data_IF_399607524278
#
_entry.id   IF_399607524278
#
_cell.length_a   1.000
_cell.length_b   1.000
_cell.length_c   1.000
_cell.angle_alpha   90.00
_cell.angle_beta   90.00
_cell.angle_gamma   90.00
#
_symmetry.space_group_name_H-M   'P 1'
#
loop_
_entity.id
_entity.type
_entity.pdbx_description
1 polymer ?
#
# COMPACT_ATOMS: atom_id res chain seq x y z
N UNK A 1 -18.18 5.88 0.78
CA UNK A 1 -18.15 5.48 -0.55
C UNK A 1 -18.78 5.02 -0.92
N UNK A 2 -19.86 5.24 -1.45
CA UNK A 2 -21.41 4.45 -1.46
C UNK A 2 -21.47 4.60 -2.98
N UNK A 3 -21.09 4.79 -3.65
CA UNK A 3 -21.31 5.00 -5.45
C UNK A 3 -21.30 3.80 -6.17
N UNK A 4 -21.64 3.40 -7.38
CA UNK A 4 -21.43 2.29 -8.24
C UNK A 4 -19.65 2.43 -8.38
N UNK A 5 -19.39 3.69 -9.33
CA UNK A 5 -17.87 4.22 -9.55
C UNK A 5 -17.28 3.38 -7.96
N UNK A 6 -17.20 4.08 -6.98
CA UNK A 6 -16.59 3.53 -5.81
C UNK A 6 -16.54 1.97 -5.33
N UNK A 7 -17.47 1.28 -5.65
CA UNK A 7 -17.70 0.10 -5.24
C UNK A 7 -16.93 -0.80 -6.49
N UNK A 8 -16.69 -0.63 -7.85
CA UNK A 8 -15.84 -0.84 -9.01
C UNK A 8 -14.38 -0.51 -8.55
N UNK A 9 -14.12 0.81 -7.63
CA UNK A 9 -12.53 0.90 -7.31
C UNK A 9 -12.34 -0.02 -6.05
N UNK A 10 -13.33 -0.09 -5.04
CA UNK A 10 -13.06 -1.36 -4.10
C UNK A 10 -12.53 -2.70 -4.80
N UNK A 11 -13.80 -2.82 -5.82
CA UNK A 11 -13.69 -4.36 -6.41
C UNK A 11 -12.22 -4.93 -7.03
N UNK A 12 -12.15 -3.79 -7.84
CA UNK A 12 -10.49 -3.64 -8.74
C UNK A 12 -9.44 -3.80 -7.59
N UNK A 13 -9.26 -2.98 -6.26
CA UNK A 13 -8.56 -3.07 -5.71
C UNK A 13 -8.33 -4.37 -5.06
N UNK A 14 -8.97 -4.95 -4.58
CA UNK A 14 -8.87 -6.07 -4.19
C UNK A 14 -9.07 -7.31 -4.87
N UNK A 15 -9.02 -7.52 -6.78
CA UNK A 15 -8.27 -7.85 -7.75
C UNK A 15 -6.71 -8.13 -7.67
N UNK A 16 -6.68 -6.35 -8.07
CA UNK A 16 -5.10 -6.44 -8.62
C UNK A 16 -4.25 -6.96 -7.52
N UNK A 17 -5.08 -6.87 -6.00
CA UNK A 17 -4.21 -7.33 -5.02
C UNK A 17 -3.55 -8.79 -5.19
N UNK A 18 -4.93 -9.50 -5.62
CA UNK A 18 -5.13 -11.11 -5.42
C UNK A 18 -4.10 -11.72 -6.40
N UNK A 19 -4.62 -11.30 -7.82
CA UNK A 19 -4.35 -11.73 -8.93
C UNK A 19 -3.60 -10.87 -10.44
N UNK A 20 -3.17 -9.55 -9.64
CA UNK A 20 -2.12 -8.75 -10.45
C UNK A 20 -3.36 -7.69 -11.13
N UNK A 21 -2.92 -6.46 -11.91
CA UNK A 21 -3.32 -5.94 -12.35
C UNK A 21 -3.54 -6.20 -14.14
N UNK A 22 -2.44 -6.78 -14.46
CA UNK A 22 -3.14 -8.01 -15.95
C UNK A 22 -4.02 -9.11 -16.24
N UNK A 23 -3.92 -9.78 -15.00
CA UNK A 23 -4.61 -10.59 -14.66
C UNK A 23 -5.95 -10.10 -14.60
N UNK A 24 -6.24 -9.32 -13.92
CA UNK A 24 -7.73 -8.73 -14.29
C UNK A 24 -8.47 -7.95 -15.28
N UNK A 25 -9.72 -8.14 -15.71
CA UNK A 25 -10.74 -7.77 -16.58
C UNK A 25 -11.33 -7.26 -16.12
N UNK A 26 -12.44 -6.28 -17.10
CA UNK A 26 -13.22 -5.37 -16.75
C UNK A 26 -14.47 -6.49 -16.42
N UNK A 27 -14.90 -7.80 -16.69
CA UNK A 27 -15.68 -8.63 -16.12
C UNK A 27 -15.62 -9.28 -14.85
N UNK A 28 -14.13 -9.01 -14.55
CA UNK A 28 -13.73 -9.42 -13.03
C UNK A 28 -14.64 -8.25 -12.36
N UNK A 29 -14.70 -7.52 -12.42
CA UNK A 29 -14.90 -5.68 -11.78
C UNK A 29 -16.15 -5.55 -11.30
N UNK A 30 -16.79 -6.02 -12.54
CA UNK A 30 -18.29 -5.88 -12.72
C UNK A 30 -18.95 -7.00 -12.30
N UNK A 31 -18.54 -8.05 -12.12
CA UNK A 31 -19.26 -9.15 -11.30
C UNK A 31 -18.46 -8.86 -9.61
N UNK A 32 -18.04 -8.95 -9.28
CA UNK A 32 -17.46 -8.15 -7.82
C UNK A 32 -17.80 -6.62 -7.37
N UNK A 33 -18.21 -5.86 -8.37
CA UNK A 33 -18.86 -4.69 -7.80
C UNK A 33 -20.11 -4.83 -7.40
N UNK A 34 -20.81 -5.86 -7.92
CA UNK A 34 -22.58 -6.38 -8.55
C UNK A 34 -23.43 -5.50 -9.41
N UNK A 35 -22.62 -5.57 -10.47
CA UNK A 35 -22.87 -4.14 -11.35
C UNK A 35 -23.13 -4.80 -12.93
N UNK A 36 -23.55 -3.96 -13.60
CA UNK A 36 -24.05 -4.53 -14.96
C UNK A 36 -22.75 -3.99 -16.14
N UNK A 37 -22.45 -5.00 -16.86
CA UNK A 37 -21.27 -4.63 -17.97
C UNK A 37 -21.10 -3.47 -18.63
N UNK A 38 -22.26 -2.56 -19.26
CA UNK A 38 -22.27 -1.42 -19.45
C UNK A 38 -22.09 -0.40 -18.76
N UNK A 39 -22.05 -0.62 -17.61
CA UNK A 39 -21.89 0.70 -16.19
C UNK A 39 -20.36 0.83 -16.08
N UNK A 40 -20.02 -0.34 -16.43
CA UNK A 40 -18.19 -0.05 -16.19
C UNK A 40 -17.67 1.17 -17.20
N UNK A 41 -17.72 0.95 -18.60
CA UNK A 41 -17.21 2.07 -19.33
C UNK A 41 -18.15 3.41 -19.51
N UNK A 42 -19.27 3.47 -18.51
CA UNK A 42 -19.65 5.02 -18.28
C UNK A 42 -19.08 5.47 -17.40
N UNK A 43 -18.12 4.54 -16.27
CA UNK A 43 -17.54 5.27 -15.25
C UNK A 43 -16.17 5.42 -15.56
N UNK A 44 -15.67 4.79 -16.44
CA UNK A 44 -14.35 4.29 -16.85
C UNK A 44 -13.74 4.65 -18.51
N UNK A 45 -14.33 5.20 -19.09
CA UNK A 45 -14.09 5.66 -20.45
C UNK A 45 -12.60 5.58 -21.01
N UNK A 46 -11.82 6.25 -20.06
CA UNK A 46 -10.25 5.91 -20.41
C UNK A 46 -9.80 4.33 -19.98
N UNK A 47 -10.49 3.35 -19.92
CA UNK A 47 -10.41 2.13 -19.86
C UNK A 47 -9.69 1.68 -18.45
N UNK A 48 -9.17 0.76 -18.64
CA UNK A 48 -8.43 -0.10 -17.33
C UNK A 48 -7.14 0.42 -16.47
N UNK A 49 -6.78 1.60 -17.23
CA UNK A 49 -5.19 2.16 -16.99
C UNK A 49 -6.51 3.80 -16.43
N UNK A 50 -7.58 4.10 -16.67
CA UNK A 50 -8.31 5.12 -15.79
C UNK A 50 -8.60 4.25 -14.23
N UNK A 51 -9.33 3.52 -14.47
CA UNK A 51 -9.81 2.35 -13.54
C UNK A 51 -8.64 2.00 -12.67
N UNK A 52 -7.27 1.88 -12.63
CA UNK A 52 -5.96 1.50 -12.20
C UNK A 52 -5.58 2.92 -11.52
N UNK A 53 -5.31 3.87 -12.34
CA UNK A 53 -5.55 5.13 -11.71
C UNK A 53 -6.18 5.50 -10.51
N UNK A 54 -7.37 5.37 -10.60
CA UNK A 54 -8.82 5.72 -9.27
C UNK A 54 -8.62 4.95 -8.70
N UNK A 55 -7.95 3.85 -8.54
CA UNK A 55 -7.73 2.56 -7.36
C UNK A 55 -6.35 3.14 -6.95
N UNK A 56 -5.50 4.04 -7.25
CA UNK A 56 -4.36 4.08 -6.90
C UNK A 56 -4.62 5.49 -6.20
N UNK A 57 -5.03 5.91 -6.41
CA UNK A 57 -5.99 7.89 -5.88
C UNK A 57 -6.50 7.21 -4.72
N UNK A 58 -7.75 6.62 -4.74
CA UNK A 58 -8.25 6.66 -4.12
C UNK A 58 -8.03 5.44 -2.30
N UNK A 59 -7.56 4.66 -3.05
CA UNK A 59 -7.05 3.22 -1.77
C UNK A 59 -6.00 4.00 -1.29
N UNK A 60 -4.93 4.63 -2.15
CA UNK A 60 -4.06 5.11 -1.78
C UNK A 60 -3.86 6.43 -0.86
N UNK A 61 -4.81 7.12 -0.95
CA UNK A 61 -5.33 8.39 -0.40
C UNK A 61 -6.07 7.63 1.00
N UNK A 62 -6.45 6.62 1.33
CA UNK A 62 -6.80 6.09 2.31
C UNK A 62 -5.44 5.96 3.20
N UNK A 63 -4.89 4.43 2.20
CA UNK A 63 -3.39 4.05 3.14
C UNK A 63 -2.86 5.42 3.69
N UNK A 64 -2.44 6.28 3.11
CA UNK A 64 -1.62 7.43 3.59
C UNK A 64 -2.19 8.14 4.50
N UNK A 65 -3.27 8.99 4.60
CA UNK A 65 -4.17 9.35 5.20
C UNK A 65 -4.49 8.12 6.81
N UNK A 66 -4.16 7.21 6.92
CA UNK A 66 -3.91 6.70 7.57
C UNK A 66 -2.91 6.46 8.40
N UNK A 67 -1.63 6.20 7.52
CA UNK A 67 -0.23 6.12 8.45
C UNK A 67 0.01 8.23 8.59
N UNK A 68 -0.23 9.27 8.09
CA UNK A 68 -0.40 10.17 8.52
C UNK A 68 -0.66 10.43 9.75
N UNK A 69 -2.13 10.16 9.96
CA UNK A 69 -2.64 10.47 11.25
C UNK A 69 -2.22 9.59 12.21
N UNK A 70 -1.77 8.15 12.18
CA UNK A 70 -0.91 7.28 13.22
C UNK A 70 0.20 8.28 13.18
N UNK A 71 1.34 8.48 12.12
CA UNK A 71 2.05 9.34 12.67
C UNK A 71 2.01 10.16 13.44
N UNK A 72 1.00 11.48 13.70
CA UNK A 72 0.62 12.46 14.13
C UNK A 72 0.00 12.36 15.68
N UNK A 73 -0.38 11.38 15.93
CA UNK A 73 -0.84 10.91 17.27
C UNK A 73 -0.16 10.06 18.10
N UNK A 74 0.95 9.22 17.29
CA UNK A 74 1.31 8.20 18.09
C UNK A 74 3.00 8.31 17.87
N UNK A 75 4.25 7.74 18.95
CA UNK A 75 5.46 7.85 18.91
C UNK A 75 5.95 7.12 17.14
N UNK A 76 7.09 6.57 16.89
CA UNK A 76 6.93 6.41 15.80
C UNK A 76 7.01 5.16 15.98
N UNK A 77 7.38 4.49 17.24
CA UNK A 77 7.91 2.78 17.32
C UNK A 77 6.20 2.37 16.88
N UNK A 78 5.18 2.93 18.15
CA UNK A 78 3.55 2.45 17.68
C UNK A 78 2.81 2.87 16.41
N UNK A 79 3.57 3.72 16.02
CA UNK A 79 3.43 4.40 14.31
C UNK A 79 3.62 3.20 13.56
N UNK A 80 4.67 3.11 13.25
CA UNK A 80 5.20 2.00 12.60
C UNK A 80 4.77 0.46 12.76
N UNK A 81 4.33 0.07 14.11
CA UNK A 81 3.77 -1.20 14.61
C UNK A 81 2.42 -1.62 14.20
N UNK A 82 1.56 -0.16 14.29
CA UNK A 82 0.68 0.07 13.71
C UNK A 82 0.04 -0.20 12.18
N UNK A 83 1.22 0.29 11.39
CA UNK A 83 1.36 0.14 9.54
C UNK A 83 1.45 -1.35 9.57
N UNK A 84 2.33 -1.99 10.18
CA UNK A 84 2.79 -3.50 10.18
C UNK A 84 1.86 -4.30 10.37
N UNK A 85 0.72 -3.90 11.54
CA UNK A 85 -0.23 -4.87 11.83
C UNK A 85 -1.32 -5.20 10.93
N UNK A 86 -1.48 -3.67 10.01
CA UNK A 86 -2.60 -3.48 9.66
C UNK A 86 -1.99 -4.33 7.85
N UNK A 87 -0.96 -4.92 7.48
CA UNK A 87 -0.91 -5.35 6.53
C UNK A 87 -0.71 -6.99 7.15
N UNK A 88 -0.12 -7.13 7.96
CA UNK A 88 0.10 -7.82 8.74
C UNK A 88 -1.66 -8.85 8.94
N UNK A 89 -2.24 -8.15 9.37
CA UNK A 89 -4.04 -8.75 9.20
C UNK A 89 -4.11 -9.28 7.86
N UNK A 90 -3.93 -8.47 7.11
CA UNK A 90 -4.65 -8.07 5.17
C UNK A 90 -3.92 -9.70 5.09
N UNK A 91 -2.36 -9.83 5.11
CA UNK A 91 -1.73 -11.16 4.55
C UNK A 91 -2.57 -12.82 4.98
N UNK A 92 -2.66 -12.43 6.70
CA UNK A 92 -3.15 -13.71 7.07
C UNK A 92 -5.04 -13.82 6.27
N UNK A 93 -5.65 -12.57 6.85
CA UNK A 93 -7.08 -13.05 6.25
C UNK A 93 -6.84 -13.23 4.65
N UNK A 94 -6.18 -13.20 3.68
CA UNK A 94 -6.44 -13.41 2.78
C UNK A 94 -5.15 -14.71 2.80
N UNK A 95 -5.41 -15.94 3.27
CA UNK A 95 -4.97 -16.76 3.38
C UNK A 95 -3.42 -16.65 2.16
N UNK A 96 -2.31 -15.57 3.17
CA UNK A 96 -1.27 -15.44 2.67
C UNK A 96 -1.24 -15.14 0.60
N UNK A 97 -2.26 -15.10 -0.14
CA UNK A 97 -2.41 -15.21 -1.37
C UNK A 97 -2.28 -13.14 -1.95
N UNK A 98 -2.76 -12.37 -0.88
CA UNK A 98 -3.10 -10.91 -1.46
C UNK A 98 -1.49 -10.62 -1.68
N UNK A 99 -1.48 -9.71 -2.75
CA UNK A 99 -0.05 -8.89 -2.70
C UNK A 99 -0.34 -7.47 -2.25
N UNK A 100 0.42 -6.41 -2.83
CA UNK A 100 0.18 -5.13 -2.63
C UNK A 100 -0.26 -4.44 -4.01
N UNK A 101 -1.79 -3.53 -4.38
CA UNK A 101 -2.63 -3.23 -5.15
C UNK A 101 -1.90 -2.20 -5.81
N UNK A 102 -0.81 -1.31 -5.39
CA UNK A 102 -0.01 -0.16 -6.02
C UNK A 102 1.28 -1.25 -6.78
N UNK A 103 1.81 -1.99 -5.97
CA UNK A 103 2.64 -3.19 -6.53
C UNK A 103 2.23 -3.57 -7.92
N UNK A 104 1.04 -3.92 -8.22
CA UNK A 104 0.48 -4.56 -9.53
C UNK A 104 0.42 -3.78 -10.53
N UNK A 105 -0.05 -2.43 -9.90
CA UNK A 105 -0.36 -1.63 -10.63
C UNK A 105 0.60 -0.73 -11.11
N UNK A 106 1.80 -0.62 -10.28
CA UNK A 106 3.43 -0.34 -10.81
C UNK A 106 4.36 -1.52 -11.86
N UNK A 107 3.66 -2.55 -12.08
CA UNK A 107 4.19 -3.18 -13.15
C UNK A 107 3.38 -3.72 -14.31
N UNK A 108 2.31 -2.57 -14.25
CA UNK A 108 1.51 -2.91 -15.01
C UNK A 108 2.33 -3.08 -16.62
N UNK A 109 2.00 -4.12 -17.91
CA UNK A 109 2.43 -4.20 -18.88
C UNK A 109 2.09 -2.93 -19.29
N UNK A 110 1.02 -2.81 -20.03
CA UNK A 110 0.49 -1.27 -20.53
C UNK A 110 0.51 -0.21 -20.10
N UNK A 111 1.36 0.34 -19.46
CA UNK A 111 1.60 2.08 -19.09
C UNK A 111 2.30 2.47 -20.28
N UNK A 112 2.24 2.70 -20.89
CA UNK A 112 2.64 3.67 -22.10
C UNK A 112 2.47 5.32 -21.78
N UNK A 113 1.46 6.05 -21.36
CA UNK A 113 2.27 7.38 -21.02
C UNK A 113 2.59 7.36 -19.56
N UNK A 114 2.81 6.03 -18.61
CA UNK A 114 3.40 6.34 -17.16
C UNK A 114 2.38 6.71 -16.37
N UNK A 115 1.12 6.62 -16.35
CA UNK A 115 0.37 7.24 -15.59
C UNK A 115 -0.29 5.98 -14.73
N UNK A 116 -0.16 4.99 -14.79
CA UNK A 116 -0.38 4.08 -13.58
C UNK A 116 1.32 3.76 -12.76
N UNK A 117 2.08 4.12 -13.20
CA UNK A 117 3.50 3.81 -12.65
C UNK A 117 3.53 5.30 -11.29
N UNK A 118 3.23 6.46 -12.18
CA UNK A 118 2.97 7.87 -11.56
C UNK A 118 2.14 8.03 -10.58
N UNK A 119 0.95 7.24 -10.34
CA UNK A 119 0.14 7.07 -9.30
C UNK A 119 0.38 6.09 -8.55
N UNK A 120 1.19 5.05 -8.86
CA UNK A 120 1.69 4.07 -7.67
C UNK A 120 3.06 4.65 -7.09
N UNK A 121 3.27 5.62 -7.41
CA UNK A 121 4.34 6.47 -6.97
C UNK A 121 4.15 7.69 -5.86
N UNK A 122 3.36 8.07 -6.23
CA UNK A 122 2.39 9.04 -5.64
C UNK A 122 2.14 8.46 -4.05
N UNK A 123 1.58 7.27 -4.19
CA UNK A 123 1.23 6.66 -2.83
C UNK A 123 2.39 6.20 -1.88
N UNK A 124 3.18 5.66 -3.05
CA UNK A 124 4.22 5.52 -2.07
C UNK A 124 5.43 6.36 -1.39
N UNK A 125 5.65 7.56 -2.18
CA UNK A 125 6.09 8.92 -1.48
C UNK A 125 5.53 9.63 -0.39
N UNK A 126 4.20 9.39 -0.85
CA UNK A 126 3.12 9.94 0.52
C UNK A 126 3.34 9.18 1.81
N UNK A 127 3.66 7.79 1.75
CA UNK A 127 3.62 7.13 2.94
C UNK A 127 5.12 7.44 3.43
N UNK A 128 6.14 7.53 2.80
CA UNK A 128 7.57 7.36 2.72
C UNK A 128 7.86 9.16 3.66
N UNK A 129 6.90 9.92 2.94
CA UNK A 129 7.37 11.34 3.63
C UNK A 129 6.29 11.19 4.80
N UNK A 130 5.06 10.68 5.19
CA UNK A 130 4.59 10.81 6.44
C UNK A 130 5.33 9.88 7.76
N UNK A 131 5.95 8.60 7.07
CA UNK A 131 7.03 8.40 8.24
C UNK A 131 8.51 8.60 8.19
N UNK A 132 9.00 9.25 7.47
CA UNK A 132 10.07 10.50 7.49
C UNK A 132 9.58 11.68 8.68
N UNK A 133 8.57 12.27 8.53
CA UNK A 133 8.38 13.08 9.50
C UNK A 133 7.82 12.81 10.59
N UNK A 134 7.51 11.80 10.89
CA UNK A 134 7.37 11.13 12.36
C UNK A 134 8.36 10.64 12.78
N UNK A 135 9.56 10.33 12.22
CA UNK A 135 10.75 10.16 12.70
C UNK A 135 11.82 11.73 13.52
N UNK A 136 11.54 12.48 12.10
CA UNK A 136 11.88 13.57 12.47
C UNK A 136 11.38 14.48 13.57
N UNK A 137 10.16 14.60 13.70
CA UNK A 137 9.29 15.18 14.81
C UNK A 137 9.96 14.54 16.07
N UNK A 138 10.79 13.01 16.29
CA UNK A 138 11.57 12.35 17.93
C UNK A 138 12.69 13.00 17.15
N UNK A 139 13.41 14.09 16.98
CA UNK A 139 14.34 14.46 16.93
C UNK A 139 15.26 13.54 15.95
N UNK A 140 15.10 12.84 15.25
CA UNK A 140 15.93 11.79 13.80
C UNK A 140 16.89 12.45 13.42
N UNK A 141 17.48 12.95 12.77
CA UNK A 141 18.43 13.42 11.77
C UNK A 141 17.26 12.98 10.01
N UNK A 142 17.53 14.02 9.25
CA UNK A 142 16.31 13.92 8.18
C UNK A 142 17.01 12.85 7.55
N UNK A 143 18.27 12.60 7.01
CA UNK A 143 18.94 11.53 6.69
C UNK A 143 18.57 10.17 6.75
N UNK A 144 18.80 9.98 8.08
CA UNK A 144 18.26 8.76 8.93
C UNK A 144 16.83 8.57 8.54
N UNK A 145 16.12 9.62 8.61
CA UNK A 145 14.25 9.35 8.84
C UNK A 145 14.28 9.00 7.30
N UNK A 146 15.01 9.38 6.22
CA UNK A 146 14.34 8.99 4.90
C UNK A 146 14.84 7.96 4.56
N UNK A 147 15.90 7.36 5.17
CA UNK A 147 16.90 6.36 4.78
C UNK A 147 15.63 5.21 5.26
N UNK A 148 15.18 5.56 6.47
CA UNK A 148 14.56 4.24 7.12
C UNK A 148 13.10 4.46 6.60
N UNK A 149 12.47 5.51 6.41
CA UNK A 149 10.94 5.43 5.47
C UNK A 149 11.02 4.93 4.26
N UNK A 150 12.54 5.03 3.48
CA UNK A 150 12.48 4.03 2.44
C UNK A 150 12.27 2.68 2.56
N UNK A 151 13.14 2.39 3.21
CA UNK A 151 14.09 0.85 3.81
C UNK A 151 12.54 0.19 5.08
N UNK A 152 11.69 1.06 5.39
CA UNK A 152 10.55 0.25 5.89
C UNK A 152 9.26 -0.03 4.71
N UNK A 153 9.55 0.83 3.54
CA UNK A 153 8.41 0.30 2.66
C UNK A 153 9.27 -0.78 1.77
N UNK A 154 10.17 -0.54 1.18
CA UNK A 154 10.62 -1.36 0.56
C UNK A 154 10.81 -2.98 1.11
N UNK A 155 11.32 -3.30 2.75
CA UNK A 155 10.96 -4.39 3.25
C UNK A 155 9.89 -4.66 3.19
N UNK A 156 8.91 -4.19 3.59
CA UNK A 156 7.53 -4.57 3.93
C UNK A 156 7.00 -5.15 2.25
N UNK A 157 7.21 -4.78 1.38
CA UNK A 157 6.58 -4.62 0.07
C UNK A 157 7.68 -6.50 -0.24
N UNK A 158 8.76 -6.52 0.03
CA UNK A 158 9.71 -7.74 0.02
C UNK A 158 9.13 -8.82 0.35
N UNK A 159 8.77 -8.34 1.89
CA UNK A 159 8.34 -9.33 3.16
C UNK A 159 6.78 -10.01 2.81
N UNK A 160 6.00 -9.22 2.35
CA UNK A 160 4.31 -9.90 1.55
C UNK A 160 5.29 -10.54 0.61
N UNK A 161 5.74 -10.44 -0.61
CA UNK A 161 6.64 -11.41 -2.03
C UNK A 161 7.12 -12.69 -0.94
N UNK A 162 7.70 -12.16 -0.02
CA UNK A 162 8.31 -13.68 0.26
C UNK A 162 7.11 -14.71 1.13
N UNK A 163 6.40 -13.49 2.15
CA UNK A 163 5.66 -14.81 2.93
C UNK A 163 4.39 -15.31 1.51
N UNK A 164 4.23 -14.78 0.65
CA UNK A 164 3.45 -14.95 -0.22
C UNK A 164 3.75 -16.74 -0.49
N UNK A 165 5.28 -16.31 -1.19
CA UNK A 165 5.81 -17.40 -1.48
C UNK A 165 5.80 -18.62 -1.08
N UNK A 166 6.78 -18.45 0.81
CA UNK A 166 6.68 -19.54 1.11
C UNK A 166 5.89 -20.02 2.03
N UNK A 167 4.12 -19.23 1.87
CA UNK A 167 3.00 -19.48 2.63
C UNK A 167 3.03 -19.70 3.71
N UNK A 168 3.80 -18.70 4.65
CA UNK A 168 4.08 -18.66 6.11
C UNK A 168 4.57 -16.96 6.49
N UNK A 169 4.09 -16.74 7.55
CA UNK A 169 3.75 -15.22 8.26
C UNK A 169 5.71 -14.71 8.50
N UNK A 170 6.46 -15.79 8.74
CA UNK A 170 7.60 -16.07 9.15
C UNK A 170 8.90 -14.86 8.34
N UNK A 171 8.72 -14.81 7.34
CA UNK A 171 9.60 -13.60 6.98
C UNK A 171 9.08 -12.06 6.82
N UNK A 172 7.71 -11.65 6.74
CA UNK A 172 6.96 -10.41 7.43
C UNK A 172 7.00 -10.64 8.96
N UNK A 173 7.30 -11.66 10.00
CA UNK A 173 7.55 -10.95 11.15
C UNK A 173 9.10 -10.81 11.62
N UNK A 174 10.15 -11.30 10.84
CA UNK A 174 11.28 -11.03 10.94
C UNK A 174 11.56 -9.67 9.98
N UNK A 175 11.07 -9.59 9.63
CA UNK A 175 10.98 -7.82 8.51
C UNK A 175 10.14 -7.11 9.95
N UNK A 176 9.24 -7.62 10.32
CA UNK A 176 8.55 -6.21 11.27
C UNK A 176 9.69 -6.28 12.64
N UNK A 177 9.92 -7.29 13.22
CA UNK A 177 11.18 -6.94 14.43
C UNK A 177 12.30 -6.45 14.17
N UNK A 178 12.90 -6.41 12.67
CA UNK A 178 13.91 -5.56 12.55
C UNK A 178 13.72 -3.91 11.82
N UNK A 179 12.38 -3.94 11.18
CA UNK A 179 12.09 -2.59 11.78
C UNK A 179 12.18 -1.67 12.71
N UNK A 180 11.04 -2.45 13.65
CA UNK A 180 10.85 -1.96 14.83
C UNK A 180 12.13 -1.81 15.54
N UNK A 181 13.20 -2.68 15.55
CA UNK A 181 14.43 -2.79 16.37
C UNK A 181 14.99 -1.69 15.86
N UNK A 182 15.34 -1.07 14.58
CA UNK A 182 15.78 0.07 13.74
C UNK A 182 15.06 1.17 14.32
N UNK A 183 14.04 1.44 14.36
CA UNK A 183 12.80 2.41 14.98
C UNK A 183 13.59 3.08 16.72
N UNK A 184 13.70 1.73 17.07
CA UNK A 184 13.73 1.93 18.48
C UNK A 184 15.43 2.61 18.55
N UNK A 185 16.78 1.87 17.91
CA UNK A 185 17.96 2.48 17.29
C UNK A 185 17.51 3.59 17.11
N UNK A 186 16.95 4.17 16.54
CA UNK A 186 16.73 5.85 15.61
C UNK A 186 16.55 6.72 17.05
N UNK A 187 15.63 6.36 18.01
CA UNK A 187 14.99 7.33 18.93
C UNK A 187 15.90 6.92 20.10
N UNK A 188 16.56 5.46 20.60
CA UNK A 188 17.08 5.74 21.63
C UNK A 188 18.28 6.52 21.54
N UNK A 189 18.28 7.19 22.69
CA UNK A 189 19.87 8.00 22.84
C UNK A 189 18.69 9.76 23.14
N UNK A 190 17.64 10.10 22.78
CA UNK A 190 17.19 11.35 22.55
C UNK A 190 16.51 11.81 23.32
N UNK A 191 15.80 10.68 24.17
CA UNK A 191 15.23 11.48 25.31
C UNK A 191 15.72 12.45 26.07
N UNK A 192 15.30 13.44 26.77
CA UNK A 192 15.65 14.22 27.31
C UNK A 192 15.99 13.73 28.76
#
# INVERSE_FOLDING_TARGET
>A
MSGTRDRMVLAAAGLFRDQGYDGTGFRDVVQAAGTTPGVIYHHFPGGKTELGVAVAIAVGEWVAAGVESACAALPPREAVAGLLDIIERNLIRGDLRPGCPFVAIAFAADDDEGKLRAASDNVFTRIRAALSDCLMRADVARADAEAFAALAVSASEGAIILSRARRDTEPFDATRRALLDQVDRLTEGKRP
#
